data_IF_161108867380
#
_entry.id   IF_161108867380
#
_cell.length_a   1.000
_cell.length_b   1.000
_cell.length_c   1.000
_cell.angle_alpha   90.00
_cell.angle_beta   90.00
_cell.angle_gamma   90.00
#
_symmetry.space_group_name_H-M   'P 1'
#
loop_
_entity.id
_entity.type
_entity.pdbx_description
1 polymer ?
#
# COMPACT_ATOMS: atom_id res chain seq x y z
N UNK A 1 2.80 -1.89 2.29
CA UNK A 1 2.21 -2.18 0.78
C UNK A 1 2.43 -3.88 0.53
N UNK A 2 3.71 -4.09 -0.21
CA UNK A 2 4.33 -5.13 -0.88
C UNK A 2 3.16 -6.26 -0.13
N UNK A 3 2.81 -6.77 0.98
CA UNK A 3 2.25 -7.94 1.44
C UNK A 3 0.86 -8.03 0.49
N UNK A 4 0.07 -6.73 0.47
CA UNK A 4 -1.21 -6.96 0.07
C UNK A 4 -1.10 -7.06 -1.29
N UNK A 5 -0.26 -6.08 -1.98
CA UNK A 5 -0.25 -6.14 -3.62
C UNK A 5 0.26 -8.02 -4.25
N UNK A 6 1.62 -8.69 -3.28
CA UNK A 6 1.86 -9.48 -3.43
C UNK A 6 0.66 -10.79 -3.80
N UNK A 7 -0.42 -10.50 -2.65
CA UNK A 7 -1.56 -11.54 -2.38
C UNK A 7 -2.94 -11.38 -3.37
N UNK A 8 -2.52 -9.81 -4.06
CA UNK A 8 -3.70 -9.30 -5.17
C UNK A 8 -3.31 -9.91 -6.43
N UNK A 9 -1.79 -10.34 -6.67
CA UNK A 9 -0.84 -10.61 -7.86
C UNK A 9 -1.10 -12.21 -7.58
N UNK A 10 -1.20 -13.16 -6.53
CA UNK A 10 -1.17 -14.28 -6.95
C UNK A 10 -2.12 -14.92 -7.02
N UNK A 11 -3.52 -14.00 -6.18
CA UNK A 11 -5.23 -14.54 -6.72
C UNK A 11 -4.85 -14.12 -8.21
N UNK A 12 -4.52 -13.12 -8.85
CA UNK A 12 -5.18 -12.84 -9.90
C UNK A 12 -4.27 -14.03 -10.87
N UNK A 13 -2.90 -14.03 -10.82
CA UNK A 13 -1.96 -15.61 -11.38
C UNK A 13 -2.68 -16.75 -11.01
N UNK A 14 -4.05 -16.96 -10.01
CA UNK A 14 -4.20 -18.03 -9.76
C UNK A 14 -5.81 -18.67 -11.05
N UNK A 15 -6.45 -17.09 -11.12
CA UNK A 15 -7.60 -17.42 -11.71
C UNK A 15 -6.73 -17.01 -13.25
N UNK A 16 -6.01 -16.58 -13.48
CA UNK A 16 -5.26 -16.61 -14.60
C UNK A 16 -4.97 -17.75 -15.46
N UNK A 17 -4.56 -19.01 -14.20
CA UNK A 17 -3.83 -19.56 -14.78
C UNK A 17 -5.17 -20.76 -14.38
N UNK A 18 -6.51 -20.78 -14.31
CA UNK A 18 -7.39 -21.28 -14.09
C UNK A 18 -7.23 -22.38 -12.62
N UNK A 19 -6.27 -22.42 -11.43
CA UNK A 19 -5.94 -23.08 -10.30
C UNK A 19 -7.69 -22.78 -9.38
N UNK A 20 -7.93 -21.54 -9.70
CA UNK A 20 -8.89 -20.55 -8.67
C UNK A 20 -9.92 -20.01 -9.91
N UNK A 21 -11.51 -20.06 -8.97
CA UNK A 21 -12.35 -19.44 -10.48
C UNK A 21 -12.90 -18.13 -8.93
N UNK A 22 -13.74 -17.14 -9.74
CA UNK A 22 -14.60 -16.05 -8.95
C UNK A 22 -15.98 -15.92 -9.69
N UNK A 23 -16.93 -15.88 -8.65
CA UNK A 23 -18.14 -15.63 -8.82
C UNK A 23 -17.81 -14.06 -9.13
N UNK A 24 -19.11 -13.53 -9.17
CA UNK A 24 -19.69 -11.96 -9.39
C UNK A 24 -19.43 -11.27 -8.25
N UNK A 25 -19.51 -11.56 -7.14
CA UNK A 25 -19.46 -11.20 -5.85
C UNK A 25 -17.88 -10.83 -5.44
N UNK A 26 -17.49 -12.34 -5.27
CA UNK A 26 -15.60 -12.05 -5.24
C UNK A 26 -14.98 -11.44 -6.35
N UNK A 27 -15.36 -11.21 -7.97
CA UNK A 27 -14.52 -10.27 -9.10
C UNK A 27 -14.60 -8.72 -8.41
N UNK A 28 -16.08 -8.48 -7.99
CA UNK A 28 -16.26 -7.50 -7.55
C UNK A 28 -15.71 -6.66 -6.24
N UNK A 29 -14.95 -7.76 -5.06
CA UNK A 29 -14.67 -7.65 -4.13
C UNK A 29 -12.94 -7.70 -4.53
N UNK A 30 -12.99 -8.22 -5.39
CA UNK A 30 -10.71 -7.99 -5.57
C UNK A 30 -10.55 -6.74 -6.65
N UNK A 31 -11.58 -6.22 -7.27
CA UNK A 31 -11.54 -5.02 -8.07
C UNK A 31 -11.26 -3.70 -6.75
N UNK A 32 -12.56 -3.75 -6.09
CA UNK A 32 -12.51 -2.65 -4.77
C UNK A 32 -11.29 -3.02 -3.74
N UNK A 33 -10.74 -4.70 -4.06
CA UNK A 33 -9.41 -4.23 -3.29
C UNK A 33 -8.30 -3.61 -3.67
N UNK A 34 -8.09 -4.08 -5.20
CA UNK A 34 -6.96 -3.84 -5.78
C UNK A 34 -7.08 -1.81 -6.15
N UNK A 35 -8.61 -1.48 -6.10
CA UNK A 35 -8.68 0.01 -5.99
C UNK A 35 -7.89 0.87 -4.75
N UNK A 36 -8.23 -0.24 -3.69
CA UNK A 36 -7.45 0.33 -2.43
C UNK A 36 -6.46 0.28 -2.30
N UNK A 37 -6.33 -0.76 -2.66
CA UNK A 37 -4.22 -0.71 -2.36
C UNK A 37 -3.75 0.24 -3.95
N UNK A 38 -4.43 0.22 -4.40
CA UNK A 38 -3.65 1.49 -5.36
C UNK A 38 -3.94 3.04 -5.26
N UNK A 39 -5.00 3.09 -4.35
CA UNK A 39 -5.22 4.51 -3.66
C UNK A 39 -4.41 4.98 -2.48
N UNK A 40 -3.39 3.38 -1.15
CA UNK A 40 -2.71 3.40 -0.62
C UNK A 40 -1.46 3.72 -1.16
N UNK A 41 -0.98 3.16 -2.06
CA UNK A 41 0.34 2.81 -3.14
C UNK A 41 0.64 4.53 -3.56
N UNK A 42 -0.98 5.13 -4.03
CA UNK A 42 -0.21 6.67 -4.66
C UNK A 42 -0.60 7.39 -3.20
N UNK A 43 -0.95 7.88 -2.01
CA UNK A 43 -1.09 8.43 -0.83
C UNK A 43 0.20 8.57 -0.56
N UNK A 44 0.91 6.81 -0.17
CA UNK A 44 2.35 7.19 0.28
C UNK A 44 3.19 7.72 -0.77
N UNK A 45 3.70 7.69 -1.38
CA UNK A 45 4.67 8.17 -2.52
C UNK A 45 4.20 9.47 -2.74
N UNK A 46 2.93 10.29 -2.76
CA UNK A 46 2.69 11.75 -2.87
C UNK A 46 3.21 12.22 -1.60
N UNK A 47 3.04 11.53 -0.50
CA UNK A 47 3.34 12.08 0.89
C UNK A 47 5.11 11.95 1.13
N UNK A 48 5.76 11.14 0.14
CA UNK A 48 7.20 11.15 0.33
C UNK A 48 7.46 12.37 -0.38
N UNK A 49 6.97 12.83 -1.47
CA UNK A 49 7.48 13.59 -2.54
C UNK A 49 7.22 15.18 -1.42
N UNK A 50 6.06 15.21 -0.88
CA UNK A 50 5.54 16.44 -1.15
C UNK A 50 5.76 17.03 0.40
N UNK A 51 5.96 15.56 1.54
CA UNK A 51 6.33 15.99 3.10
C UNK A 51 8.09 15.86 3.53
N UNK A 52 7.82 14.33 3.13
CA UNK A 52 9.47 13.33 3.81
C UNK A 52 10.88 14.10 2.88
N UNK A 53 10.40 13.76 1.43
CA UNK A 53 11.81 14.38 0.77
C UNK A 53 12.67 15.62 1.05
N UNK A 54 11.42 16.84 1.04
CA UNK A 54 11.73 18.24 1.70
C UNK A 54 12.64 17.81 3.32
N UNK A 55 12.33 17.26 3.88
CA UNK A 55 13.01 17.03 5.07
C UNK A 55 14.16 16.48 5.05
N UNK A 56 14.01 15.49 4.28
CA UNK A 56 15.61 14.76 4.13
C UNK A 56 16.33 15.59 3.09
N UNK A 57 16.35 16.10 2.39
CA UNK A 57 16.80 17.31 1.35
C UNK A 57 17.94 18.49 2.29
N UNK A 58 16.33 19.01 3.24
CA UNK A 58 17.04 20.18 3.84
C UNK A 58 18.18 19.22 5.57
N UNK A 59 17.77 18.30 5.74
CA UNK A 59 19.12 18.07 6.77
C UNK A 59 20.54 17.13 6.03
N UNK A 60 20.13 16.28 5.18
CA UNK A 60 21.34 15.74 4.31
C UNK A 60 21.77 16.46 3.16
N UNK A 61 21.26 17.09 2.52
CA UNK A 61 21.92 18.48 1.41
C UNK A 61 22.00 17.52 0.36
N UNK A 62 23.73 17.48 0.00
CA UNK A 62 24.21 16.95 -0.58
C UNK A 62 24.87 15.27 -0.71
N UNK A 63 24.25 15.38 0.66
CA UNK A 63 24.89 13.80 0.84
C UNK A 63 23.76 12.35 0.89
N UNK A 64 22.46 13.24 0.04
CA UNK A 64 21.08 12.81 -0.52
C UNK A 64 21.17 12.73 -2.02
N UNK A 65 20.76 12.11 -3.01
CA UNK A 65 19.77 12.04 -4.08
C UNK A 65 18.68 11.29 -3.96
N UNK A 66 17.37 11.96 -4.34
CA UNK A 66 16.11 11.58 -4.55
C UNK A 66 15.63 11.33 -5.57
N UNK A 67 16.71 11.95 -6.80
CA UNK A 67 15.55 12.07 -8.16
C UNK A 67 15.33 10.66 -8.37
N UNK A 68 16.13 9.47 -8.52
CA UNK A 68 15.81 8.41 -9.28
C UNK A 68 14.36 7.53 -8.16
N UNK A 69 14.48 7.81 -7.14
CA UNK A 69 13.13 7.35 -6.05
C UNK A 69 12.19 8.31 -6.69
N UNK A 70 12.04 9.70 -6.80
CA UNK A 70 10.93 10.29 -7.32
C UNK A 70 10.60 10.45 -8.76
N UNK A 71 11.73 9.40 -9.79
CA UNK A 71 11.52 9.03 -10.87
C UNK A 71 10.65 8.07 -11.03
N UNK A 72 11.00 7.34 -9.80
CA UNK A 72 9.47 5.71 -9.39
C UNK A 72 8.13 5.92 -9.63
N UNK A 73 8.24 7.37 -8.45
CA UNK A 73 6.98 7.70 -8.46
C UNK A 73 6.26 8.10 -9.84
N UNK A 74 6.65 8.55 -10.15
CA UNK A 74 6.28 9.07 -11.55
C UNK A 74 5.76 7.98 -12.64
N UNK A 75 6.31 6.73 -12.49
CA UNK A 75 6.35 5.44 -13.17
C UNK A 75 4.81 4.88 -12.63
N UNK A 76 5.03 4.93 -11.00
CA UNK A 76 3.60 4.13 -10.13
C UNK A 76 2.43 4.62 -11.28
N UNK A 77 1.98 5.94 -10.91
CA UNK A 77 0.88 6.39 -11.40
C UNK A 77 0.03 5.65 -12.52
N UNK A 78 1.18 5.94 -13.56
CA UNK A 78 0.19 5.36 -15.03
C UNK A 78 0.24 4.00 -14.67
N UNK A 79 1.10 2.97 -14.24
CA UNK A 79 0.90 1.16 -13.61
C UNK A 79 -0.27 1.36 -12.46
N UNK A 80 -0.43 2.00 -11.74
CA UNK A 80 -1.71 1.90 -10.62
C UNK A 80 -2.73 2.32 -11.21
N UNK A 81 -2.89 2.91 -12.31
CA UNK A 81 -4.29 3.23 -13.06
C UNK A 81 -4.78 2.17 -14.09
N UNK A 82 -3.41 1.50 -14.62
CA UNK A 82 -3.44 0.50 -15.63
C UNK A 82 -4.17 -0.84 -14.49
N UNK A 83 -3.51 -0.94 -12.89
CA UNK A 83 -4.52 -2.31 -12.49
C UNK A 83 -5.64 -1.76 -11.67
N UNK A 84 -6.27 -0.41 -11.72
CA UNK A 84 -8.06 0.09 -11.55
C UNK A 84 -8.53 -0.66 -13.05
N UNK A 85 -7.89 0.10 -13.97
CA UNK A 85 -8.67 -0.25 -15.16
C UNK A 85 -9.05 -1.96 -15.12
N UNK A 86 -8.02 -2.61 -15.52
CA UNK A 86 -7.98 -4.16 -15.41
C UNK A 86 -9.04 -4.92 -14.26
N UNK A 87 -8.64 -4.62 -12.95
CA UNK A 87 -9.58 -4.74 -12.06
C UNK A 87 -10.88 -4.46 -12.23
N UNK A 88 -11.23 -3.54 -13.02
CA UNK A 88 -13.28 -3.10 -12.87
C UNK A 88 -13.28 -4.01 -14.38
N UNK A 89 -12.71 -3.80 -15.19
CA UNK A 89 -12.80 -5.05 -16.53
C UNK A 89 -13.16 -6.68 -15.97
N UNK A 90 -11.81 -6.61 -15.45
CA UNK A 90 -12.26 -8.15 -14.22
C UNK A 90 -13.84 -8.59 -13.88
N UNK A 91 -13.99 -7.36 -13.12
CA UNK A 91 -15.23 -7.14 -12.82
C UNK A 91 -16.41 -7.51 -13.55
N UNK A 92 -16.38 -6.85 -14.39
CA UNK A 92 -17.20 -6.27 -15.41
C UNK A 92 -17.52 -7.43 -16.13
N UNK A 93 -17.10 -8.28 -16.17
CA UNK A 93 -17.05 -9.87 -16.73
C UNK A 93 -17.67 -10.93 -15.79
N UNK A 94 -18.08 -10.53 -14.48
CA UNK A 94 -18.22 -11.37 -13.44
C UNK A 94 -17.54 -12.05 -12.97
N UNK A 95 -16.15 -12.57 -13.33
CA UNK A 95 -14.84 -12.77 -13.16
C UNK A 95 -14.83 -14.10 -14.04
N UNK A 96 -14.79 -14.39 -15.08
CA UNK A 96 -15.57 -14.62 -16.22
C UNK A 96 -14.05 -14.72 -16.98
N UNK A 97 -13.50 -13.05 -17.31
CA UNK A 97 -12.66 -12.88 -18.17
C UNK A 97 -12.02 -11.95 -18.03
N UNK A 98 -10.83 -11.36 -18.64
CA UNK A 98 -9.77 -10.36 -17.87
C UNK A 98 -8.65 -10.26 -16.38
N UNK A 99 -9.48 -11.77 -16.23
CA UNK A 99 -8.09 -12.24 -14.89
C UNK A 99 -6.49 -12.01 -15.79
N UNK A 100 -6.19 -12.50 -17.02
CA UNK A 100 -5.05 -12.35 -17.52
C UNK A 100 -3.84 -10.49 -17.57
N UNK A 101 -5.04 -9.94 -18.02
CA UNK A 101 -4.81 -8.37 -17.73
C UNK A 101 -4.60 -8.20 -16.65
N UNK A 102 -5.71 -8.23 -15.38
CA UNK A 102 -5.24 -7.93 -14.13
C UNK A 102 -3.93 -8.44 -13.51
N UNK A 103 -3.83 -9.96 -13.77
CA UNK A 103 -2.23 -10.60 -13.28
C UNK A 103 -0.96 -10.18 -13.96
N UNK A 104 -1.23 -9.67 -15.01
CA UNK A 104 0.15 -8.75 -15.73
C UNK A 104 0.14 -7.37 -15.28
N UNK A 105 -0.85 -6.53 -15.14
CA UNK A 105 -0.72 -4.82 -13.80
C UNK A 105 -0.36 -5.66 -13.27
N UNK A 106 -1.22 -6.43 -11.98
CA UNK A 106 -0.37 -6.43 -10.68
C UNK A 106 1.12 -7.31 -10.88
N UNK A 107 1.45 -7.75 -11.62
CA UNK A 107 3.03 -8.44 -11.75
C UNK A 107 4.04 -6.86 -11.65
N UNK A 108 3.35 -6.35 -12.66
CA UNK A 108 4.76 -5.27 -12.84
C UNK A 108 4.48 -4.21 -12.06
N UNK A 109 3.00 -3.92 -11.38
CA UNK A 109 3.01 -2.78 -10.49
C UNK A 109 4.06 -3.70 -8.93
N UNK A 110 3.81 -4.73 -8.79
CA UNK A 110 4.44 -5.21 -7.69
C UNK A 110 5.94 -5.45 -8.34
N UNK A 111 6.71 -5.82 -9.20
CA UNK A 111 7.72 -5.81 -9.38
C UNK A 111 8.21 -4.36 -9.25
N UNK A 112 8.12 -3.48 -9.74
CA UNK A 112 8.75 -1.96 -9.62
C UNK A 112 8.29 -1.53 -8.03
N UNK A 113 7.58 -1.59 -7.23
CA UNK A 113 6.93 -1.53 -5.88
C UNK A 113 8.07 -2.33 -4.48
N UNK A 114 8.67 -3.59 -5.44
CA UNK A 114 9.52 -4.16 -4.82
C UNK A 114 10.92 -3.65 -4.83
N UNK A 115 11.08 -3.03 -5.88
CA UNK A 115 12.33 -2.79 -6.15
C UNK A 115 12.71 -1.58 -5.76
N UNK A 116 11.61 -0.48 -5.92
CA UNK A 116 11.48 0.89 -5.06
C UNK A 116 11.72 0.86 -3.89
N UNK A 117 11.09 0.18 -3.25
CA UNK A 117 10.87 -0.11 -1.82
C UNK A 117 12.54 -0.58 -1.30
N UNK A 118 13.16 -1.47 -1.95
CA UNK A 118 13.98 -1.90 -1.42
C UNK A 118 15.28 -0.94 -1.78
N UNK A 119 15.39 -0.20 -3.00
CA UNK A 119 16.30 1.10 -2.56
C UNK A 119 15.86 1.89 -1.42
N UNK A 120 14.24 2.55 -1.60
CA UNK A 120 14.43 3.42 -0.02
C UNK A 120 15.12 2.96 1.26
N UNK A 121 14.55 1.83 1.25
CA UNK A 121 15.32 1.07 3.07
C UNK A 121 16.67 1.17 2.91
N UNK A 122 17.27 0.94 1.29
CA UNK A 122 19.07 0.82 1.13
C UNK A 122 19.66 2.18 1.21
N UNK A 123 18.89 2.94 1.08
CA UNK A 123 20.03 4.44 0.61
C UNK A 123 18.82 5.53 2.20
N UNK A 124 17.81 4.93 2.22
CA UNK A 124 17.57 6.18 2.62
C UNK A 124 17.29 6.53 4.02
N UNK A 125 16.94 4.74 4.52
CA UNK A 125 16.97 5.00 5.83
C UNK A 125 18.50 5.66 6.52
N UNK A 126 19.38 4.64 6.59
CA UNK A 126 20.72 5.72 6.95
C UNK A 126 20.78 7.03 6.80
N UNK A 127 20.43 7.33 6.04
CA UNK A 127 20.47 9.27 5.28
C UNK A 127 19.74 9.68 6.76
N UNK A 128 18.41 9.08 6.88
CA UNK A 128 17.68 9.67 7.53
C UNK A 128 18.10 9.42 9.63
N UNK A 129 18.67 8.62 9.83
CA UNK A 129 19.35 8.28 11.13
C UNK A 129 20.52 8.71 11.29
N UNK A 130 21.16 9.44 9.89
CA UNK A 130 22.69 9.56 10.22
C UNK A 130 22.27 11.46 10.23
N UNK A 131 21.07 12.39 9.71
CA UNK A 131 21.31 13.45 9.05
C UNK A 131 20.23 14.25 10.07
N UNK A 132 18.86 13.59 9.89
CA UNK A 132 17.22 13.75 10.23
C UNK A 132 17.37 14.03 11.77
N UNK A 133 17.26 15.25 12.34
CA UNK A 133 17.26 15.34 14.17
C UNK A 133 15.74 14.64 14.22
N UNK A 134 15.70 13.93 15.19
CA UNK A 134 15.05 13.33 15.86
C UNK A 134 13.60 15.13 16.26
N UNK A 135 13.79 15.69 16.71
CA UNK A 135 12.63 17.12 16.46
C UNK A 135 12.05 17.26 15.33
N UNK A 136 12.92 17.15 14.10
CA UNK A 136 12.53 17.52 12.81
C UNK A 136 11.49 16.19 12.03
N UNK A 137 12.23 14.76 12.48
CA UNK A 137 11.46 13.98 12.36
C UNK A 137 10.01 13.80 13.01
N UNK A 138 9.80 13.89 14.24
CA UNK A 138 8.65 13.83 15.11
C UNK A 138 7.90 15.34 14.39
N UNK A 139 8.48 16.46 14.38
CA UNK A 139 7.75 17.16 13.55
C UNK A 139 6.96 17.17 11.83
N UNK A 140 7.46 16.23 11.33
CA UNK A 140 7.43 15.89 9.88
C UNK A 140 6.10 14.93 10.07
N UNK A 141 6.20 14.01 11.04
CA UNK A 141 5.06 13.06 11.63
C UNK A 141 3.78 13.62 11.94
N UNK A 142 3.82 14.87 12.47
CA UNK A 142 2.59 15.67 12.78
C UNK A 142 2.09 15.89 11.83
N UNK A 143 2.89 16.45 10.77
CA UNK A 143 2.18 16.74 9.39
C UNK A 143 1.58 15.70 8.41
N UNK A 144 2.27 14.28 8.57
CA UNK A 144 1.32 13.44 8.05
C UNK A 144 0.19 13.03 8.61
N UNK A 145 -0.59 13.72 9.53
CA UNK A 145 -1.63 12.91 10.32
C UNK A 145 -2.62 14.09 8.99
N UNK A 146 -3.31 13.08 8.93
CA UNK A 146 -4.37 13.18 7.81
C UNK A 146 -5.20 12.17 7.01
N UNK A 147 -4.37 11.08 6.76
CA UNK A 147 -5.10 10.08 6.12
C UNK A 147 -6.13 9.20 6.20
N UNK A 148 -6.91 8.67 5.28
CA UNK A 148 -8.24 7.76 5.53
C UNK A 148 -7.61 7.15 6.59
N UNK A 149 -7.93 7.01 7.97
CA UNK A 149 -7.66 6.37 8.99
C UNK A 149 -8.31 4.26 8.44
N UNK A 150 -9.01 4.45 7.48
CA UNK A 150 -9.48 2.66 7.30
C UNK A 150 -8.80 2.27 7.23
N UNK A 151 -8.03 2.82 6.05
CA UNK A 151 -6.79 1.55 5.31
C UNK A 151 -5.85 1.51 6.69
N UNK A 152 -5.16 2.81 6.79
CA UNK A 152 -3.63 2.79 7.99
C UNK A 152 -4.11 1.28 9.46
N UNK A 153 -5.31 1.57 9.15
CA UNK A 153 -6.24 0.90 10.51
C UNK A 153 -6.20 -0.78 10.17
N UNK A 154 -6.41 -0.84 8.83
CA UNK A 154 -6.74 -2.49 7.97
C UNK A 154 -5.37 -2.86 8.06
N UNK A 155 -4.15 -1.97 7.61
CA UNK A 155 -2.51 -2.51 7.20
C UNK A 155 -2.35 -2.32 8.28
N UNK A 156 -2.05 -1.95 9.95
CA UNK A 156 -1.47 -1.98 11.15
C UNK A 156 -2.06 -3.08 11.72
N UNK A 157 -3.29 -3.51 11.51
CA UNK A 157 -3.70 -4.82 12.28
C UNK A 157 -2.94 -6.17 11.56
N UNK A 158 -2.81 -5.90 10.18
CA UNK A 158 -2.43 -6.93 9.57
C UNK A 158 -0.83 -7.32 9.83
N UNK A 159 -0.07 -6.48 9.37
CA UNK A 159 1.52 -6.24 9.69
C UNK A 159 2.17 -5.28 10.44
N UNK A 160 1.76 -4.88 11.80
CA UNK A 160 2.19 -4.10 12.71
C UNK A 160 2.53 -6.13 13.87
N UNK A 161 3.52 -5.66 14.53
CA UNK A 161 4.16 -6.54 15.00
C UNK A 161 3.37 -6.51 16.41
N UNK A 162 3.45 -6.93 17.73
CA UNK A 162 2.70 -7.17 18.78
C UNK A 162 3.10 -5.70 19.49
N UNK A 163 4.23 -5.57 18.98
CA UNK A 163 4.96 -4.32 20.00
C UNK A 163 4.36 -2.90 19.20
N UNK A 164 4.56 -3.06 17.69
CA UNK A 164 4.62 -1.26 17.12
C UNK A 164 2.69 -1.55 17.45
N UNK A 165 1.82 -2.45 17.69
CA UNK A 165 0.18 -2.01 17.58
C UNK A 165 0.40 -1.77 19.16
N UNK A 166 0.76 -1.75 19.97
CA UNK A 166 1.11 -1.35 21.96
C UNK A 166 1.02 -0.21 21.60
N UNK A 167 2.21 -0.19 20.43
CA UNK A 167 2.58 1.39 20.44
C UNK A 167 1.42 2.65 19.92
N UNK A 168 0.89 1.92 18.51
CA UNK A 168 0.16 2.69 17.59
C UNK A 168 -1.35 3.13 18.56
N UNK A 169 -1.39 1.66 19.53
CA UNK A 169 -2.71 1.63 20.59
C UNK A 169 -2.58 2.99 21.25
N UNK A 170 -1.28 3.41 21.98
CA UNK A 170 -0.67 3.98 23.15
C UNK A 170 -1.07 5.67 22.45
N UNK A 171 -0.14 5.80 21.02
CA UNK A 171 0.06 7.47 20.04
C UNK A 171 -1.68 7.91 20.27
N UNK A 172 -2.40 6.18 19.62
CA UNK A 172 -3.87 7.00 19.41
C UNK A 172 -4.99 6.64 20.18
N UNK A 173 -4.81 6.51 21.05
CA UNK A 173 -5.92 6.19 22.60
C UNK A 173 -6.83 5.56 22.30
N UNK A 174 -7.74 5.50 23.38
CA UNK A 174 -8.74 4.73 23.17
C UNK A 174 -10.11 4.55 21.93
N UNK A 175 -9.67 6.00 21.52
CA UNK A 175 -11.00 5.91 20.73
C UNK A 175 -10.47 5.52 19.35
N UNK A 176 -9.33 5.43 18.66
CA UNK A 176 -8.89 4.89 17.62
C UNK A 176 -8.71 3.15 17.73
N UNK A 177 -8.40 2.90 18.75
CA UNK A 177 -8.33 1.55 19.30
C UNK A 177 -10.00 0.61 19.69
N UNK A 178 -10.94 1.76 19.70
CA UNK A 178 -12.38 1.46 19.84
C UNK A 178 -12.57 0.93 18.32
N UNK A 179 -12.51 2.08 17.59
CA UNK A 179 -12.14 1.97 15.88
C UNK A 179 -11.51 0.59 15.35
N UNK A 180 -10.59 -0.11 15.33
CA UNK A 180 -10.09 -0.66 15.61
C UNK A 180 -10.79 -2.20 15.46
N UNK A 181 -11.40 -2.47 16.81
CA UNK A 181 -12.18 -3.85 17.13
C UNK A 181 -13.54 -3.51 16.42
N UNK A 182 -14.04 -2.02 16.11
CA UNK A 182 -16.02 -2.46 15.49
C UNK A 182 -15.22 -2.45 13.77
N UNK A 183 -14.56 -2.08 13.37
CA UNK A 183 -13.94 -2.57 12.01
C UNK A 183 -13.14 -3.87 11.55
N UNK A 184 -12.60 -4.23 12.30
CA UNK A 184 -12.09 -5.56 12.39
C UNK A 184 -12.99 -6.91 11.81
N UNK A 185 -14.07 -7.12 12.32
CA UNK A 185 -14.90 -8.35 11.64
C UNK A 185 -15.30 -7.76 10.24
N UNK A 186 -15.54 -6.62 9.75
CA UNK A 186 -15.98 -6.38 8.70
C UNK A 186 -14.69 -6.37 7.38
N UNK A 187 -14.09 -6.08 8.03
CA UNK A 187 -12.41 -6.26 6.97
C UNK A 187 -11.89 -7.63 7.20
N UNK A 188 -11.95 -8.55 7.96
CA UNK A 188 -11.84 -10.00 7.95
C UNK A 188 -13.08 -10.78 7.14
N UNK A 189 -14.16 -10.25 6.87
CA UNK A 189 -15.33 -10.98 6.06
C UNK A 189 -15.10 -10.64 4.80
N UNK A 190 -14.37 -9.18 4.54
CA UNK A 190 -13.74 -8.78 2.74
C UNK A 190 -12.82 -9.73 2.82
N UNK A 191 -11.78 -9.94 3.89
CA UNK A 191 -10.38 -10.47 3.60
C UNK A 191 -10.95 -12.03 3.03
N UNK A 192 -11.75 -12.79 3.40
CA UNK A 192 -12.11 -14.06 3.07
C UNK A 192 -12.66 -13.79 1.99
N UNK A 193 -13.51 -12.44 1.64
CA UNK A 193 -14.14 -12.92 0.19
C UNK A 193 -13.05 -13.05 -0.45
N UNK A 194 -12.31 -11.67 -0.75
CA UNK A 194 -11.23 -11.59 -1.46
C UNK A 194 -10.04 -13.03 -1.75
N UNK A 195 -9.50 -13.35 -0.41
CA UNK A 195 -8.70 -14.32 -0.46
C UNK A 195 -8.58 -15.92 -0.38
N UNK A 196 -9.88 -16.40 0.28
CA UNK A 196 -10.96 -17.26 0.17
C UNK A 196 -10.20 -17.84 1.56
N UNK A 197 -9.51 -17.72 2.56
CA UNK A 197 -8.70 -17.47 3.83
C UNK A 197 -9.57 -16.58 5.03
#
# INVERSE_FOLDING_TARGET
>A
MRGDLHRLRTVAEDLDAGRRRADAARATALARYAEDVCAAIHHHHSREDEIVWPVIERSAGAAVDLTDLSDDHSELDPLLERVRVAARAFAGTGGAGGATELAAALRTLSDLVDEHIEEEERRIFPVIEKYVAAADWKAMEKSLRGGDPRFELAWADRYATPDEMAHIRRLAGPVLSLLLILVRPGQRRRQRLVFGS
#
